data_IF_266242482233
#
_entry.id   IF_266242482233
#
_cell.length_a   1.000
_cell.length_b   1.000
_cell.length_c   1.000
_cell.angle_alpha   90.00
_cell.angle_beta   90.00
_cell.angle_gamma   90.00
#
_symmetry.space_group_name_H-M   'P 1'
#
loop_
_entity.id
_entity.type
_entity.pdbx_description
1 polymer ?
#
# COMPACT_ATOMS: atom_id res chain seq x y z
N UNK A 1 28.88 -13.91 -53.51
CA UNK A 1 28.29 -12.81 -52.41
C UNK A 1 28.44 -12.98 -51.14
N UNK A 2 29.85 -12.49 -50.76
CA UNK A 2 30.00 -12.46 -49.26
C UNK A 2 28.97 -11.35 -48.59
N UNK A 3 28.42 -11.87 -47.69
CA UNK A 3 27.67 -11.58 -46.61
C UNK A 3 28.65 -10.43 -45.78
N UNK A 4 28.14 -8.95 -45.49
CA UNK A 4 28.93 -8.35 -44.66
C UNK A 4 28.27 -8.69 -43.24
N UNK A 5 29.29 -9.58 -42.20
CA UNK A 5 28.89 -9.59 -41.47
C UNK A 5 28.75 -8.38 -40.00
N UNK A 6 27.28 -7.92 -39.95
CA UNK A 6 27.36 -6.75 -39.01
C UNK A 6 27.39 -7.41 -37.59
N UNK A 7 28.37 -7.07 -36.95
CA UNK A 7 28.75 -7.72 -35.98
C UNK A 7 27.82 -7.36 -34.70
N UNK A 8 27.36 -8.10 -34.10
CA UNK A 8 26.25 -8.14 -32.58
C UNK A 8 26.93 -7.12 -32.14
N UNK A 9 26.05 -6.17 -31.66
CA UNK A 9 26.60 -5.00 -30.67
C UNK A 9 26.32 -6.13 -29.28
N UNK A 10 27.44 -4.97 -28.25
CA UNK A 10 27.77 -5.99 -26.76
C UNK A 10 27.00 -5.36 -25.79
N UNK A 11 25.68 -5.32 -26.37
CA UNK A 11 24.69 -5.33 -24.84
C UNK A 11 24.41 -6.36 -24.24
N UNK A 12 23.78 -6.29 -22.56
CA UNK A 12 23.13 -7.15 -22.36
C UNK A 12 22.09 -7.10 -22.48
N UNK A 13 20.87 -8.09 -22.55
CA UNK A 13 19.36 -8.11 -22.28
C UNK A 13 18.50 -7.04 -21.40
N UNK A 14 19.87 -7.43 -20.18
CA UNK A 14 19.31 -6.81 -19.01
C UNK A 14 19.37 -4.99 -19.40
N UNK A 15 20.11 -4.85 -19.91
CA UNK A 15 20.32 -3.30 -19.85
C UNK A 15 19.25 -2.49 -20.69
N UNK A 16 18.36 -3.71 -22.06
CA UNK A 16 17.56 -3.35 -22.66
C UNK A 16 16.06 -3.11 -21.86
N UNK A 17 16.11 -4.18 -20.78
CA UNK A 17 15.02 -4.03 -20.15
C UNK A 17 14.90 -2.73 -19.22
N UNK A 18 16.32 -2.65 -18.55
CA UNK A 18 16.36 -1.39 -17.42
C UNK A 18 16.37 -0.09 -18.46
N UNK A 19 16.87 0.07 -19.81
CA UNK A 19 16.02 0.97 -20.48
C UNK A 19 14.49 1.33 -20.88
N UNK A 20 13.98 0.14 -20.88
CA UNK A 20 12.85 0.48 -20.82
C UNK A 20 11.98 0.79 -19.80
N UNK A 21 12.40 0.14 -18.53
CA UNK A 21 11.85 0.40 -17.28
C UNK A 21 12.39 1.63 -16.55
N UNK A 22 13.40 2.42 -17.22
CA UNK A 22 13.64 3.89 -17.44
C UNK A 22 12.45 4.73 -18.00
N UNK A 23 12.39 4.43 -19.53
CA UNK A 23 11.61 4.79 -20.75
C UNK A 23 10.33 5.14 -20.10
N UNK A 24 9.68 3.56 -19.26
CA UNK A 24 8.52 4.06 -18.65
C UNK A 24 8.52 4.77 -17.08
N UNK A 25 9.83 4.70 -16.79
CA UNK A 25 9.35 5.76 -15.33
C UNK A 25 9.42 7.21 -15.92
N UNK A 26 10.19 7.55 -16.83
CA UNK A 26 10.21 8.85 -17.43
C UNK A 26 8.71 9.61 -17.68
N UNK A 27 7.96 8.17 -18.71
CA UNK A 27 7.34 9.22 -19.59
C UNK A 27 5.51 8.67 -18.84
N UNK A 28 5.50 7.41 -18.18
CA UNK A 28 4.34 7.13 -17.21
C UNK A 28 4.06 7.34 -15.68
N UNK A 29 5.15 6.91 -15.07
CA UNK A 29 5.37 6.99 -13.76
C UNK A 29 5.61 8.21 -13.10
N UNK A 30 6.73 9.01 -13.67
CA UNK A 30 7.03 10.42 -13.05
C UNK A 30 5.86 11.48 -13.61
N UNK A 31 5.52 11.16 -15.12
CA UNK A 31 3.79 12.38 -14.70
C UNK A 31 2.80 11.71 -14.06
N UNK A 32 2.70 10.30 -13.87
CA UNK A 32 1.74 10.39 -13.28
C UNK A 32 1.61 10.86 -11.61
N UNK A 33 2.36 10.64 -10.87
CA UNK A 33 3.45 11.03 -9.63
C UNK A 33 3.15 12.51 -9.96
N UNK A 34 3.50 13.40 -10.77
CA UNK A 34 3.55 14.91 -10.97
C UNK A 34 2.15 15.40 -11.19
N UNK A 35 1.46 14.81 -12.14
CA UNK A 35 -0.10 14.95 -12.11
C UNK A 35 -1.33 14.65 -10.98
N UNK A 36 -0.52 13.77 -10.41
CA UNK A 36 -1.31 13.38 -8.68
C UNK A 36 -0.56 14.56 -7.66
N UNK A 37 0.24 15.06 -7.78
CA UNK A 37 0.77 16.02 -7.05
C UNK A 37 0.61 17.43 -7.08
N UNK A 38 -0.03 17.91 -8.97
CA UNK A 38 -0.21 19.22 -9.19
C UNK A 38 -1.67 19.56 -9.18
N UNK A 39 -2.79 18.10 -9.10
CA UNK A 39 -4.04 18.37 -9.75
C UNK A 39 -5.03 17.78 -8.92
N UNK A 40 -4.43 16.64 -7.36
CA UNK A 40 -5.75 16.60 -6.63
C UNK A 40 -7.02 15.50 -7.21
N UNK A 41 -5.62 14.74 -8.45
CA UNK A 41 -6.84 13.77 -9.26
C UNK A 41 -6.33 12.16 -9.45
N UNK A 42 -7.41 11.63 -8.45
CA UNK A 42 -7.90 10.08 -8.55
C UNK A 42 -7.77 9.57 -9.74
N UNK A 43 -8.23 10.09 -10.62
CA UNK A 43 -8.41 9.32 -12.30
C UNK A 43 -7.12 8.81 -12.73
N UNK A 44 -5.99 8.69 -11.98
CA UNK A 44 -4.84 8.63 -12.68
C UNK A 44 -3.92 7.16 -12.62
N UNK A 45 -4.53 6.43 -11.17
CA UNK A 45 -4.12 5.80 -10.64
C UNK A 45 -4.50 4.55 -11.63
N UNK A 46 -6.01 3.84 -11.63
CA UNK A 46 -6.25 3.07 -12.83
C UNK A 46 -5.40 3.22 -13.76
N UNK A 47 -5.53 3.73 -14.65
CA UNK A 47 -4.49 4.28 -16.04
C UNK A 47 -2.85 4.06 -15.58
N UNK A 48 -2.92 4.56 -14.46
CA UNK A 48 -0.90 3.83 -14.15
C UNK A 48 -0.88 2.52 -13.67
N UNK A 49 -1.87 2.21 -13.20
CA UNK A 49 -1.93 0.46 -12.77
C UNK A 49 -2.15 -0.59 -14.14
N UNK A 50 -2.90 -0.28 -15.06
CA UNK A 50 -3.10 -0.90 -16.32
C UNK A 50 -2.01 -0.73 -16.97
N UNK A 51 -1.21 0.61 -17.26
CA UNK A 51 -0.03 0.27 -17.74
C UNK A 51 1.05 -0.43 -17.33
N UNK A 52 1.06 -0.21 -15.90
CA UNK A 52 2.27 -0.83 -15.51
C UNK A 52 1.82 -2.28 -15.92
N UNK A 53 0.53 -3.27 -16.34
CA UNK A 53 0.64 -4.19 -16.12
C UNK A 53 0.85 -4.39 -17.92
N UNK A 54 0.39 -3.94 -18.60
CA UNK A 54 0.13 -3.77 -20.18
C UNK A 54 2.09 -4.15 -20.58
N UNK A 55 2.39 -3.04 -19.64
CA UNK A 55 4.00 -3.38 -20.23
C UNK A 55 4.58 -4.52 -19.91
N UNK A 56 4.36 -5.39 -18.40
CA UNK A 56 4.58 -6.55 -17.75
C UNK A 56 4.55 -7.20 -18.33
N UNK A 57 3.28 -7.52 -19.19
CA UNK A 57 3.06 -8.78 -19.80
C UNK A 57 3.75 -9.14 -21.46
N UNK A 58 4.74 -7.48 -21.56
CA UNK A 58 5.28 -7.80 -22.56
C UNK A 58 6.77 -8.95 -22.36
N UNK A 59 6.95 -9.08 -20.97
CA UNK A 59 8.41 -9.72 -20.63
C UNK A 59 8.21 -11.16 -20.26
N UNK A 60 9.05 -11.93 -20.01
CA UNK A 60 9.26 -13.52 -19.22
C UNK A 60 9.15 -13.17 -17.61
N UNK A 61 9.02 -14.34 -17.26
CA UNK A 61 8.79 -14.07 -15.97
C UNK A 61 10.43 -13.39 -15.41
N UNK A 62 11.80 -13.62 -15.86
CA UNK A 62 12.83 -13.00 -15.07
C UNK A 62 13.11 -12.01 -15.85
N UNK A 63 12.75 -11.69 -17.09
CA UNK A 63 12.98 -10.23 -17.38
C UNK A 63 11.66 -9.26 -16.63
N UNK A 64 10.84 -9.69 -16.37
CA UNK A 64 9.60 -8.94 -15.76
C UNK A 64 10.27 -8.42 -14.21
N UNK A 65 10.80 -9.48 -13.87
CA UNK A 65 11.77 -8.89 -12.55
C UNK A 65 12.56 -7.77 -12.49
N UNK A 66 13.21 -8.01 -13.73
CA UNK A 66 13.98 -6.81 -13.88
C UNK A 66 13.34 -5.16 -13.83
N UNK A 67 12.45 -5.34 -14.86
CA UNK A 67 11.59 -4.44 -14.85
C UNK A 67 10.92 -4.00 -13.59
N UNK A 68 10.35 -4.70 -13.03
CA UNK A 68 9.38 -4.47 -11.92
C UNK A 68 10.45 -3.74 -10.25
N UNK A 69 11.50 -4.55 -10.44
CA UNK A 69 12.72 -4.33 -9.55
C UNK A 69 13.00 -2.80 -9.40
N UNK A 70 13.45 -2.34 -10.93
CA UNK A 70 14.07 -0.94 -11.23
C UNK A 70 12.28 0.17 -11.13
N UNK A 71 11.47 -0.31 -11.29
CA UNK A 71 10.60 0.60 -10.97
C UNK A 71 10.19 0.62 -9.36
N UNK A 72 10.14 -0.35 -8.83
CA UNK A 72 9.74 -0.48 -7.24
C UNK A 72 11.21 0.44 -6.37
N UNK A 73 12.58 0.22 -6.87
CA UNK A 73 13.82 1.28 -6.54
C UNK A 73 13.25 2.67 -6.81
N UNK A 74 13.34 2.88 -8.23
CA UNK A 74 12.41 4.19 -8.08
C UNK A 74 11.69 4.68 -7.72
N UNK A 75 10.55 3.97 -6.76
CA UNK A 75 9.35 4.61 -6.13
C UNK A 75 10.26 4.67 -5.21
N UNK A 76 10.96 3.79 -4.26
CA UNK A 76 11.48 3.80 -2.95
C UNK A 76 12.38 5.24 -2.79
N UNK A 77 13.24 5.52 -4.05
CA UNK A 77 14.14 7.03 -4.20
C UNK A 77 12.96 8.17 -3.74
N UNK A 78 11.52 7.97 -4.91
CA UNK A 78 10.87 9.09 -4.76
C UNK A 78 10.96 9.36 -3.38
N UNK A 79 10.37 8.55 -2.66
CA UNK A 79 9.48 8.49 -1.22
C UNK A 79 10.88 8.66 -0.28
N UNK A 80 11.60 8.39 0.16
CA UNK A 80 13.12 8.58 0.51
C UNK A 80 13.47 10.31 0.18
N UNK A 81 13.23 10.79 -0.80
CA UNK A 81 13.74 11.85 -1.54
C UNK A 81 12.87 13.09 -0.56
N UNK A 82 11.26 12.66 -0.83
CA UNK A 82 10.58 13.48 -0.34
C UNK A 82 10.19 13.69 1.21
N UNK A 83 11.13 12.44 1.65
CA UNK A 83 10.62 12.12 2.98
C UNK A 83 11.88 13.16 3.97
N UNK A 84 13.00 12.95 3.01
CA UNK A 84 14.34 13.89 3.58
C UNK A 84 14.13 15.60 3.08
N UNK A 85 13.02 15.68 1.98
CA UNK A 85 12.94 17.16 2.07
C UNK A 85 11.91 17.48 2.73
N UNK A 86 10.78 17.07 3.19
CA UNK A 86 9.83 17.36 3.93
C UNK A 86 10.20 17.21 5.53
N UNK A 87 11.18 16.33 6.28
CA UNK A 87 11.84 16.82 7.28
C UNK A 87 13.23 17.92 7.42
N UNK A 88 13.92 18.52 6.17
CA UNK A 88 14.66 19.27 6.05
C UNK A 88 13.91 20.78 6.04
N UNK A 89 12.58 20.70 6.00
CA UNK A 89 11.80 22.00 5.23
C UNK A 89 11.29 21.99 7.37
N UNK A 90 10.60 20.60 7.52
CA UNK A 90 10.00 20.76 8.80
C UNK A 90 10.71 21.02 9.67
N UNK A 91 12.34 21.07 9.81
CA UNK A 91 13.36 21.64 10.64
C UNK A 91 13.43 23.23 10.74
N UNK A 92 13.42 23.52 8.93
CA UNK A 92 13.41 24.79 8.78
C UNK A 92 12.38 25.91 9.31
N UNK A 93 11.16 24.88 9.58
CA UNK A 93 9.83 25.93 9.81
C UNK A 93 9.90 25.50 11.38
N UNK A 94 10.27 24.84 11.99
CA UNK A 94 10.13 24.71 13.54
C UNK A 94 11.17 25.85 13.72
N UNK A 95 12.18 26.27 13.45
CA UNK A 95 13.10 26.99 13.34
C UNK A 95 12.47 28.86 13.35
N UNK A 96 11.31 29.11 12.12
CA UNK A 96 11.33 30.25 11.64
C UNK A 96 9.54 30.82 12.44
N UNK A 97 8.81 29.72 13.43
CA UNK A 97 7.53 29.81 14.06
C UNK A 97 6.22 30.42 13.39
N UNK A 98 6.44 30.55 12.11
CA UNK A 98 5.46 30.55 11.11
C UNK A 98 4.91 29.27 10.19
N UNK A 99 3.79 28.63 11.40
CA UNK A 99 3.26 27.21 10.70
C UNK A 99 2.49 27.44 9.26
N UNK A 100 2.79 27.42 8.38
CA UNK A 100 2.00 27.07 7.03
C UNK A 100 2.07 25.47 7.19
N UNK A 101 0.64 25.53 7.16
CA UNK A 101 0.04 23.72 7.92
C UNK A 101 0.16 22.86 6.35
N UNK A 102 -0.05 23.98 4.87
CA UNK A 102 -0.38 23.53 3.61
C UNK A 102 0.41 22.53 3.39
N UNK A 103 1.68 22.25 3.37
CA UNK A 103 2.98 21.41 2.99
C UNK A 103 2.98 19.83 3.41
N UNK A 104 2.26 19.38 4.88
CA UNK A 104 1.77 18.32 5.22
C UNK A 104 1.38 17.38 4.61
N UNK A 105 -0.13 17.87 3.94
CA UNK A 105 -1.06 17.62 3.36
C UNK A 105 -0.60 16.84 2.41
N UNK A 106 0.64 17.59 1.03
CA UNK A 106 0.98 16.82 -0.06
C UNK A 106 1.44 15.13 -0.16
N UNK A 107 2.18 14.93 0.96
CA UNK A 107 2.88 13.42 1.54
C UNK A 107 1.85 12.47 1.88
N UNK A 108 1.18 13.18 2.41
CA UNK A 108 -0.43 12.30 2.95
C UNK A 108 -1.39 12.21 2.06
N UNK A 109 -1.21 13.46 1.60
CA UNK A 109 -2.45 13.50 -0.36
C UNK A 109 -2.24 11.99 -1.16
N UNK A 110 -0.66 11.46 -1.29
CA UNK A 110 -0.27 10.82 -2.57
C UNK A 110 0.33 9.58 -1.96
N UNK A 111 0.15 9.61 -0.32
CA UNK A 111 0.53 7.93 -0.03
C UNK A 111 -0.31 6.52 -0.51
N UNK A 112 -1.55 7.02 -0.51
CA UNK A 112 -2.30 5.68 -1.21
C UNK A 112 -2.19 5.42 -2.45
N UNK A 113 -1.70 7.03 -3.70
CA UNK A 113 -1.16 6.38 -4.55
C UNK A 113 -0.08 5.61 -4.85
N UNK A 114 1.03 6.05 -3.88
CA UNK A 114 2.57 5.29 -4.28
C UNK A 114 2.64 3.85 -3.60
N UNK A 115 1.56 3.40 -2.34
CA UNK A 115 1.01 2.17 -1.85
C UNK A 115 0.19 1.10 -3.01
N UNK A 116 -0.87 1.95 -3.45
CA UNK A 116 -1.49 0.91 -4.46
C UNK A 116 0.04 0.83 -5.67
N UNK A 117 0.44 1.50 -6.21
CA UNK A 117 1.69 1.37 -7.15
C UNK A 117 2.54 0.22 -6.06
N UNK A 118 3.39 0.68 -5.17
CA UNK A 118 4.01 -0.42 -4.82
C UNK A 118 2.96 -2.04 -4.61
N UNK A 119 2.26 -2.22 -4.07
CA UNK A 119 1.30 -2.78 -4.29
C UNK A 119 1.39 -4.01 -5.40
N UNK A 120 1.18 -2.99 -6.74
CA UNK A 120 0.90 -3.64 -7.88
C UNK A 120 1.85 -4.35 -8.22
N UNK A 121 3.27 -3.55 -7.86
CA UNK A 121 4.83 -3.98 -8.57
C UNK A 121 5.30 -5.28 -7.67
N UNK A 122 4.71 -5.36 -6.45
CA UNK A 122 5.40 -6.67 -5.20
C UNK A 122 4.51 -7.39 -5.39
N UNK A 123 2.89 -7.37 -5.85
CA UNK A 123 2.42 -8.49 -7.14
C UNK A 123 2.84 -8.84 -8.09
N UNK A 124 3.60 -8.40 -9.08
CA UNK A 124 3.61 -8.96 -10.35
C UNK A 124 5.27 -9.16 -9.86
N UNK A 125 6.20 -8.79 -8.92
CA UNK A 125 7.56 -9.39 -8.84
C UNK A 125 6.98 -11.10 -8.00
N UNK A 126 6.39 -11.35 -7.32
CA UNK A 126 5.43 -12.54 -6.80
C UNK A 126 5.17 -13.56 -7.76
N UNK A 127 4.51 -13.34 -9.07
CA UNK A 127 4.46 -13.95 -10.42
C UNK A 127 5.67 -14.01 -10.98
N UNK A 128 6.26 -13.33 -10.65
CA UNK A 128 8.06 -13.18 -11.63
C UNK A 128 8.75 -14.40 -10.57
N UNK A 129 8.36 -15.34 -9.56
CA UNK A 129 8.46 -15.91 -8.77
C UNK A 129 10.04 -15.45 -7.36
N UNK A 130 9.81 -14.32 -7.38
CA UNK A 130 10.36 -13.39 -6.31
C UNK A 130 9.16 -13.49 -4.93
N UNK A 131 10.26 -13.79 -3.80
CA UNK A 131 9.77 -13.35 -2.52
C UNK A 131 10.47 -11.92 -1.83
N UNK A 132 9.34 -11.08 -1.51
CA UNK A 132 9.69 -10.39 -0.79
C UNK A 132 10.13 -10.82 0.91
N UNK A 133 11.03 -10.35 1.58
CA UNK A 133 11.08 -10.55 2.93
C UNK A 133 10.73 -12.09 3.63
N UNK A 134 10.83 -12.63 4.67
CA UNK A 134 10.29 -13.57 5.70
C UNK A 134 8.91 -13.33 6.41
N UNK A 135 9.31 -11.86 6.08
CA UNK A 135 8.00 -10.62 7.09
C UNK A 135 6.76 -10.07 6.00
N UNK A 136 6.57 -10.37 4.72
CA UNK A 136 5.80 -10.27 3.45
C UNK A 136 4.90 -11.35 3.33
N UNK A 137 3.94 -10.78 3.66
CA UNK A 137 2.91 -11.21 3.11
C UNK A 137 2.60 -12.14 1.55
N UNK A 138 2.34 -13.61 1.78
CA UNK A 138 2.12 -14.08 0.69
C UNK A 138 0.70 -13.49 -0.14
N UNK A 139 0.38 -13.56 -1.13
CA UNK A 139 -0.87 -13.03 -1.76
C UNK A 139 -2.06 -14.02 -1.35
N UNK A 140 -2.23 -15.55 -1.22
CA UNK A 140 -2.92 -16.32 -0.60
C UNK A 140 -3.54 -15.72 0.60
N UNK A 141 -2.61 -14.73 1.75
CA UNK A 141 -2.50 -14.83 2.88
C UNK A 141 -3.39 -13.53 2.71
N UNK A 142 -3.17 -12.91 1.76
CA UNK A 142 -3.47 -11.21 1.47
C UNK A 142 -5.14 -11.41 1.00
N UNK A 143 -5.06 -12.48 -0.06
CA UNK A 143 -6.65 -12.47 -0.32
C UNK A 143 -7.55 -13.00 0.81
N UNK A 144 -7.00 -14.22 2.16
CA UNK A 144 -7.38 -14.16 2.91
C UNK A 144 -8.08 -13.30 3.98
N UNK A 145 -6.97 -11.92 4.39
CA UNK A 145 -7.33 -10.99 5.28
C UNK A 145 -8.30 -10.30 4.89
N UNK A 146 -8.32 -10.18 3.50
CA UNK A 146 -8.94 -9.50 2.30
C UNK A 146 -10.26 -9.47 2.52
N UNK A 147 -10.68 -11.08 2.71
CA UNK A 147 -12.21 -11.23 2.70
C UNK A 147 -12.48 -10.99 4.24
N UNK A 148 -11.61 -11.37 5.36
CA UNK A 148 -11.93 -11.58 6.80
C UNK A 148 -11.82 -9.87 6.92
N UNK A 149 -11.54 -8.75 6.24
CA UNK A 149 -11.85 -7.06 6.71
C UNK A 149 -13.35 -7.24 5.88
N UNK A 150 -13.33 -7.21 4.75
CA UNK A 150 -14.54 -7.51 3.96
C UNK A 150 -16.07 -7.96 5.12
N UNK A 151 -16.02 -8.45 5.78
CA UNK A 151 -16.68 -9.64 6.40
C UNK A 151 -16.83 -8.71 7.44
N UNK A 152 -15.49 -8.37 8.64
CA UNK A 152 -15.94 -6.99 9.16
C UNK A 152 -16.66 -6.06 8.32
N UNK A 153 -16.41 -5.24 6.95
CA UNK A 153 -17.08 -4.12 6.85
C UNK A 153 -18.71 -3.91 6.66
N UNK A 154 -18.89 -5.62 6.22
CA UNK A 154 -20.08 -5.88 5.75
C UNK A 154 -21.16 -5.75 7.24
N UNK A 155 -20.39 -6.34 8.23
CA UNK A 155 -21.44 -6.23 9.29
C UNK A 155 -21.40 -4.85 10.29
N UNK A 156 -20.38 -4.20 9.57
CA UNK A 156 -20.35 -2.76 10.24
C UNK A 156 -21.98 -2.06 9.75
N UNK A 157 -21.72 -2.57 8.28
CA UNK A 157 -23.21 -1.59 7.27
C UNK A 157 -24.16 -2.00 8.06
N UNK A 158 -24.29 -3.32 8.20
CA UNK A 158 -25.54 -3.69 8.89
C UNK A 158 -25.81 -2.96 10.19
N UNK A 159 -24.75 -2.66 11.43
CA UNK A 159 -25.00 -2.41 11.84
C UNK A 159 -25.37 -0.94 11.99
N UNK A 160 -24.79 -0.47 11.49
CA UNK A 160 -25.17 1.29 10.34
C UNK A 160 -26.52 1.58 10.49
N UNK A 161 -27.51 0.51 9.44
CA UNK A 161 -28.89 0.57 9.49
C UNK A 161 -29.44 0.51 10.08
N UNK A 162 -29.28 -0.16 11.70
CA UNK A 162 -29.54 -0.16 12.35
C UNK A 162 -29.47 0.69 13.94
N UNK A 163 -28.62 1.66 13.94
CA UNK A 163 -28.79 2.48 15.05
C UNK A 163 -27.76 3.77 14.66
N UNK A 164 -29.24 4.69 14.44
CA UNK A 164 -28.87 5.96 14.45
C UNK A 164 -27.55 6.90 15.15
N UNK A 165 -27.66 6.34 16.28
CA UNK A 165 -26.74 7.41 17.37
C UNK A 165 -25.07 7.60 17.04
N UNK A 166 -24.86 5.92 16.10
CA UNK A 166 -23.64 5.18 15.86
C UNK A 166 -22.74 5.69 14.83
N UNK A 167 -23.57 6.33 14.33
CA UNK A 167 -22.86 6.25 12.13
C UNK A 167 -22.13 7.04 11.70
N UNK A 168 -21.80 8.40 12.67
CA UNK A 168 -19.84 8.38 12.77
C UNK A 168 -18.77 7.55 13.05
N UNK A 169 -19.13 7.23 13.74
CA UNK A 169 -18.24 6.15 15.10
C UNK A 169 -18.28 4.81 13.72
N UNK A 170 -19.12 4.39 13.45
CA UNK A 170 -19.11 2.96 12.52
C UNK A 170 -18.45 3.36 11.38
N UNK A 171 -18.60 4.60 10.57
CA UNK A 171 -17.68 5.42 9.34
C UNK A 171 -16.29 5.11 9.71
N UNK A 172 -15.96 6.21 10.61
CA UNK A 172 -14.32 6.03 10.99
C UNK A 172 -13.91 4.62 11.18
N UNK A 173 -14.73 3.98 11.78
CA UNK A 173 -13.78 2.34 11.95
C UNK A 173 -13.82 1.48 10.87
N UNK A 174 -15.07 1.86 9.55
CA UNK A 174 -14.91 0.86 8.45
C UNK A 174 -13.74 1.72 7.80
N UNK A 175 -13.69 3.42 7.63
CA UNK A 175 -12.43 3.77 7.19
C UNK A 175 -11.19 2.95 7.40
N UNK A 176 -11.02 3.12 8.97
CA UNK A 176 -9.53 2.54 9.37
C UNK A 176 -9.38 0.80 8.81
N UNK A 177 -10.47 0.40 9.12
CA UNK A 177 -10.29 -1.49 8.78
C UNK A 177 -9.98 -1.10 6.86
N UNK A 178 -11.09 -0.55 6.56
CA UNK A 178 -10.60 -0.49 4.93
C UNK A 178 -9.25 0.02 4.70
N UNK A 179 -8.44 0.75 5.62
CA UNK A 179 -6.68 0.82 5.10
C UNK A 179 -5.94 0.18 5.14
N UNK A 180 -6.56 -0.92 5.91
CA UNK A 180 -5.74 -2.06 6.28
C UNK A 180 -5.51 -3.23 4.88
N UNK A 181 -6.41 -2.83 4.40
CA UNK A 181 -6.06 -3.54 3.34
C UNK A 181 -4.40 -3.13 1.89
N UNK A 182 -4.78 -1.73 2.49
CA UNK A 182 -3.31 -0.92 1.74
C UNK A 182 -2.23 -1.12 2.12
N UNK A 183 -1.64 -1.91 4.05
CA UNK A 183 -0.95 -1.88 4.86
C UNK A 183 0.02 -2.95 4.60
N UNK A 184 -0.45 -3.80 3.95
CA UNK A 184 0.47 -5.17 3.71
C UNK A 184 1.81 -5.09 3.25
N UNK A 185 1.73 -3.60 2.85
CA UNK A 185 3.60 -3.32 2.42
C UNK A 185 4.40 -2.72 3.78
N UNK A 186 3.56 -2.97 4.54
CA UNK A 186 4.45 -2.60 6.23
C UNK A 186 5.13 -4.09 6.79
N UNK A 187 4.29 -5.21 6.28
CA UNK A 187 4.97 -6.64 6.83
C UNK A 187 4.43 -6.78 7.63
N UNK A 188 4.21 -8.13 7.76
CA UNK A 188 3.37 -9.16 9.09
C UNK A 188 3.40 -8.38 9.94
N UNK A 189 4.64 -8.47 10.78
CA UNK A 189 4.33 -7.81 11.96
C UNK A 189 3.62 -6.56 12.52
N UNK A 190 3.81 -5.78 11.55
CA UNK A 190 3.63 -4.14 11.91
C UNK A 190 2.08 -3.79 11.39
N UNK A 191 1.78 -5.00 10.51
CA UNK A 191 0.33 -4.69 9.89
C UNK A 191 -0.80 -5.17 10.72
N UNK A 192 -0.39 -6.66 11.63
CA UNK A 192 -0.77 -6.69 12.64
C UNK A 192 -1.10 -5.69 13.73
N UNK A 193 0.43 -5.22 14.15
CA UNK A 193 0.38 -4.25 15.63
C UNK A 193 -0.61 -3.20 15.13
N UNK A 194 -0.85 -2.81 13.50
CA UNK A 194 -1.62 -1.66 13.25
C UNK A 194 -3.22 -2.17 13.62
N UNK A 195 -3.51 -3.25 13.17
CA UNK A 195 -5.02 -3.96 13.40
C UNK A 195 -5.50 -3.90 14.39
N UNK A 196 -4.72 -4.38 15.18
CA UNK A 196 -4.71 -4.55 17.17
C UNK A 196 -4.68 -3.10 17.32
N UNK A 197 -4.23 -1.68 16.63
CA UNK A 197 -4.03 -1.01 17.43
C UNK A 197 -5.62 -0.38 17.04
N UNK A 198 -6.22 -0.15 15.66
CA UNK A 198 -7.36 -0.12 15.23
C UNK A 198 -8.66 -0.79 15.99
N UNK A 199 -8.62 -1.78 16.55
CA UNK A 199 -9.34 -2.65 17.73
C UNK A 199 -9.44 -1.68 18.69
N UNK A 200 -8.09 -1.58 19.19
CA UNK A 200 -7.84 -1.09 20.82
C UNK A 200 -8.65 0.14 20.69
N UNK A 201 -8.23 1.01 20.25
CA UNK A 201 -9.10 2.68 19.90
C UNK A 201 -10.41 2.31 20.27
N UNK A 202 -10.88 1.48 19.46
CA UNK A 202 -12.59 1.48 19.46
C UNK A 202 -13.18 0.88 20.65
N UNK A 203 -12.36 -0.14 21.07
CA UNK A 203 -12.72 -1.11 22.07
C UNK A 203 -12.68 -0.55 24.05
N UNK A 204 -12.03 0.42 23.83
CA UNK A 204 -11.98 1.67 24.81
C UNK A 204 -12.95 3.12 25.44
N UNK A 205 -14.02 2.61 24.27
CA UNK A 205 -15.39 3.71 24.44
C UNK A 205 -16.60 2.93 25.00
N UNK A 206 -17.52 3.92 25.41
CA UNK A 206 -18.89 3.09 25.75
C UNK A 206 -19.79 2.65 24.43
N UNK A 207 -19.79 3.64 23.80
CA UNK A 207 -19.96 2.75 22.47
C UNK A 207 -19.55 1.72 21.93
N UNK A 208 -18.32 1.01 22.05
CA UNK A 208 -18.23 0.35 21.99
C UNK A 208 -18.86 -1.07 22.39
N UNK A 209 -19.48 -2.03 23.26
CA UNK A 209 -19.90 -2.44 23.35
C UNK A 209 -20.94 -3.12 22.30
N UNK A 210 -21.99 -2.08 22.05
CA UNK A 210 -22.87 -2.31 21.03
C UNK A 210 -22.24 -2.16 19.54
N UNK A 211 -21.07 -1.65 19.36
CA UNK A 211 -20.78 -1.98 17.42
C UNK A 211 -19.59 -3.13 17.84
N UNK A 212 -19.01 -3.85 18.96
CA UNK A 212 -18.00 -4.35 19.19
C UNK A 212 -18.67 -6.07 18.97
N UNK A 213 -19.75 -6.70 20.05
CA UNK A 213 -20.73 -7.60 20.31
C UNK A 213 -20.56 -8.69 19.01
N UNK A 214 -21.16 -7.84 18.00
CA UNK A 214 -21.86 -8.65 16.58
C UNK A 214 -20.53 -8.78 15.63
N UNK A 215 -19.02 -8.06 15.84
CA UNK A 215 -17.76 -8.24 14.92
C UNK A 215 -16.82 -8.89 16.20
N UNK A 216 -17.18 -8.91 16.80
CA UNK A 216 -15.98 -9.78 17.81
C UNK A 216 -15.55 -10.82 17.43
N UNK A 217 -16.45 -12.03 16.95
CA UNK A 217 -15.96 -13.13 16.06
C UNK A 217 -15.10 -13.02 15.11
N UNK A 218 -15.25 -11.67 14.17
CA UNK A 218 -14.52 -11.98 12.79
C UNK A 218 -13.33 -10.90 12.94
N UNK A 219 -13.39 -10.41 14.21
CA UNK A 219 -11.99 -9.57 14.50
C UNK A 219 -11.20 -10.02 15.13
N UNK A 220 -11.76 -11.43 16.56
CA UNK A 220 -10.80 -12.32 16.53
C UNK A 220 -10.18 -13.67 15.47
N UNK A 221 -11.25 -13.92 14.60
CA UNK A 221 -10.73 -14.68 13.43
C UNK A 221 -9.55 -13.61 12.18
N UNK A 222 -9.46 -12.32 12.47
CA UNK A 222 -8.42 -11.82 11.70
C UNK A 222 -7.22 -11.43 12.44
N UNK A 223 -7.51 -11.10 13.91
CA UNK A 223 -6.59 -11.17 14.82
C UNK A 223 -5.28 -12.73 15.49
N UNK A 224 -6.45 -13.59 15.11
CA UNK A 224 -6.00 -14.97 15.86
C UNK A 224 -5.11 -15.66 15.00
N UNK A 225 -4.75 -15.26 13.92
CA UNK A 225 -4.03 -15.54 12.61
C UNK A 225 -2.78 -15.15 12.83
N UNK A 226 -2.18 -14.33 13.72
CA UNK A 226 -1.35 -13.95 14.24
C UNK A 226 -0.13 -14.46 15.08
N UNK A 227 -0.90 -15.36 16.17
CA UNK A 227 0.23 -15.88 17.34
C UNK A 227 0.78 -15.17 17.84
N UNK A 228 0.33 -13.49 18.42
CA UNK A 228 1.25 -12.85 19.06
C UNK A 228 0.10 -12.16 20.29
N UNK A 229 0.90 -12.45 21.18
CA UNK A 229 0.55 -12.42 23.11
C UNK A 229 -0.11 -11.43 23.59
N UNK A 230 0.36 -10.45 22.50
CA UNK A 230 -0.92 -9.11 22.87
C UNK A 230 -2.03 -8.92 22.63
N UNK A 231 -2.42 -9.96 21.60
CA UNK A 231 -4.17 -9.74 21.39
C UNK A 231 -4.77 -10.94 21.91
N UNK A 232 -4.00 -12.11 22.37
CA UNK A 232 -4.74 -12.67 23.78
C UNK A 232 -5.19 -11.78 24.66
N UNK A 233 -4.22 -10.92 25.39
CA UNK A 233 -4.72 -10.04 26.54
C UNK A 233 -5.39 -9.02 26.28
N UNK A 234 -5.56 -8.23 24.55
CA UNK A 234 -6.80 -7.36 24.67
C UNK A 234 -8.04 -8.01 24.06
N UNK A 235 -7.70 -9.36 24.15
CA UNK A 235 -9.67 -9.96 24.54
C UNK A 235 -9.77 -11.04 25.52
N UNK A 236 -8.85 -10.79 26.28
CA UNK A 236 -9.34 -11.42 27.76
C UNK A 236 -9.87 -10.18 28.96
N UNK A 237 -9.20 -9.20 28.39
CA UNK A 237 -9.98 -8.09 29.60
C UNK A 237 -11.45 -7.93 29.31
N UNK A 238 -12.04 -8.20 30.31
CA UNK A 238 -13.02 -8.16 31.10
C UNK A 238 -13.56 -7.00 31.30
#
# INVERSE_FOLDING_TARGET
>A
MDYIKIPVPNFRFEDVIKRRANDFIEFYLSKSILQGIYKGYRGNEKDTLSHIQDEWSKFSSSDGFIFVSTLLNHILEIESSEIAKSKSQLEAITKSKNLDIEFISVIIEYQPLLDSIKYQLYTLAEKSGFRFSADSFQLTEIASLNTKIDSILDSLETLKAGQEVVYNHIDELKEEFSSLKTDYILGKKKWHQRAAGVVATYSGTLVADSLFDPVKPLIHDLLSSTGTDVVQRLLDIK
#
